data_IF_525447888335
#
_entry.id   IF_525447888335
#
_cell.length_a   1.000
_cell.length_b   1.000
_cell.length_c   1.000
_cell.angle_alpha   90.00
_cell.angle_beta   90.00
_cell.angle_gamma   90.00
#
_symmetry.space_group_name_H-M   'P 1'
#
loop_
_entity.id
_entity.type
_entity.pdbx_description
1 polymer ?
#
# COMPACT_ATOMS: atom_id res chain seq x y z
N UNK A 1 15.74 7.80 -4.21
CA UNK A 1 15.28 7.19 -3.23
C UNK A 1 14.38 8.42 -3.03
N UNK A 2 13.39 8.57 -2.31
CA UNK A 2 11.83 9.87 -1.63
C UNK A 2 12.62 10.43 -0.84
N UNK A 3 13.36 12.12 -1.01
CA UNK A 3 14.02 12.78 0.12
C UNK A 3 12.87 13.68 0.51
N UNK A 4 11.58 13.80 0.04
CA UNK A 4 10.71 14.57 0.56
C UNK A 4 9.55 13.81 1.10
N UNK A 5 9.59 13.25 2.39
CA UNK A 5 8.65 12.34 2.68
C UNK A 5 7.26 12.92 3.36
N UNK A 6 7.30 13.95 3.36
CA UNK A 6 6.12 14.87 4.07
C UNK A 6 5.20 15.00 2.88
N UNK A 7 5.32 15.11 1.89
CA UNK A 7 4.83 15.08 0.60
C UNK A 7 4.19 14.18 0.79
N UNK A 8 4.98 12.74 0.55
CA UNK A 8 4.14 11.50 0.49
C UNK A 8 3.21 11.14 1.74
N UNK A 9 3.27 12.33 2.89
CA UNK A 9 2.46 11.66 3.77
C UNK A 9 1.13 12.16 3.64
N UNK A 10 1.53 14.07 2.83
CA UNK A 10 0.37 14.38 2.81
C UNK A 10 -0.24 14.00 1.52
N UNK A 11 -0.12 13.30 0.18
CA UNK A 11 -1.26 12.52 -0.59
C UNK A 11 -1.63 11.27 0.30
N UNK A 12 -1.28 10.53 1.48
CA UNK A 12 -1.63 9.32 2.10
C UNK A 12 -2.99 10.02 2.97
N UNK A 13 -2.40 11.26 3.73
CA UNK A 13 -3.70 11.93 4.37
C UNK A 13 -5.11 12.53 3.22
N UNK A 14 -4.56 12.98 2.40
CA UNK A 14 -5.75 14.36 1.30
C UNK A 14 -6.30 13.38 0.30
N UNK A 15 -5.58 12.40 -0.45
CA UNK A 15 -5.77 11.59 -1.61
C UNK A 15 -6.33 10.35 -1.11
N UNK A 16 -5.31 9.33 -0.78
CA UNK A 16 -5.36 8.05 -0.29
C UNK A 16 -6.62 7.97 0.40
N UNK A 17 -6.36 8.22 1.77
CA UNK A 17 -7.37 7.63 2.91
C UNK A 17 -9.02 8.17 2.82
N UNK A 18 -8.93 9.45 1.82
CA UNK A 18 -10.51 9.71 1.82
C UNK A 18 -11.04 8.53 0.54
N UNK A 19 -10.44 8.29 -0.29
CA UNK A 19 -10.81 7.12 -1.41
C UNK A 19 -10.97 5.98 -0.63
N UNK A 20 -9.99 5.33 0.20
CA UNK A 20 -10.13 4.09 0.20
C UNK A 20 -11.39 4.44 1.80
N UNK A 21 -11.69 5.57 2.12
CA UNK A 21 -13.02 5.54 2.82
C UNK A 21 -14.27 4.91 2.53
N UNK A 22 -14.29 5.95 0.73
CA UNK A 22 -15.34 5.48 0.33
C UNK A 22 -15.63 4.01 -0.28
N UNK A 23 -14.24 3.93 -0.48
CA UNK A 23 -14.30 2.19 -0.96
C UNK A 23 -14.73 1.12 0.04
N UNK A 24 -14.37 1.22 1.33
CA UNK A 24 -14.65 0.62 2.84
C UNK A 24 -16.07 0.54 2.72
N UNK A 25 -17.11 2.03 2.51
CA UNK A 25 -18.43 1.69 2.93
C UNK A 25 -18.76 0.82 1.45
N UNK A 26 -18.66 0.80 0.46
CA UNK A 26 -18.49 -0.07 -0.09
C UNK A 26 -18.23 -1.71 -0.08
N UNK A 27 -17.86 -2.07 0.87
CA UNK A 27 -17.46 -3.29 1.81
C UNK A 27 -16.26 -3.82 1.02
N UNK A 28 -14.91 -3.11 0.48
CA UNK A 28 -13.86 -3.42 0.19
C UNK A 28 -12.95 -3.21 1.54
N UNK A 29 -11.94 -3.79 1.34
CA UNK A 29 -10.78 -3.47 2.61
C UNK A 29 -9.75 -2.47 2.39
N UNK A 30 -8.97 -2.08 3.16
CA UNK A 30 -8.63 -0.88 3.71
C UNK A 30 -7.20 -0.56 3.10
N UNK A 31 -6.34 -1.24 2.04
CA UNK A 31 -5.68 -1.37 1.13
C UNK A 31 -6.00 -0.57 0.01
N UNK A 32 -4.28 0.29 -0.46
CA UNK A 32 -4.74 1.22 -1.35
C UNK A 32 -3.09 1.86 -1.78
N UNK A 33 -2.69 1.99 -2.75
CA UNK A 33 -1.87 2.94 -3.39
C UNK A 33 -2.08 3.87 -4.25
N UNK A 34 -0.64 4.50 -4.50
CA UNK A 34 -0.66 5.41 -5.41
C UNK A 34 0.94 5.56 -5.98
N UNK A 35 0.91 6.29 -7.30
CA UNK A 35 1.88 6.38 -7.67
C UNK A 35 2.60 8.21 -7.87
N UNK A 36 3.59 8.27 -8.02
CA UNK A 36 4.22 9.98 -7.94
C UNK A 36 5.71 10.05 -8.98
N UNK A 37 5.42 11.12 -9.85
CA UNK A 37 6.79 11.26 -10.11
C UNK A 37 8.12 11.33 -9.59
N UNK A 38 9.11 10.83 -9.74
CA UNK A 38 10.76 10.77 -9.50
C UNK A 38 11.12 12.34 -9.45
N UNK A 39 10.98 12.94 -10.33
CA UNK A 39 10.92 14.50 -10.97
C UNK A 39 10.48 15.04 -9.51
N UNK A 40 9.68 15.12 -9.30
CA UNK A 40 8.84 16.30 -8.59
C UNK A 40 8.03 15.86 -7.48
N UNK A 41 7.52 14.80 -7.26
CA UNK A 41 6.08 13.90 -6.45
C UNK A 41 4.87 14.00 -6.85
N UNK A 42 4.96 14.50 -7.75
CA UNK A 42 3.39 15.27 -8.69
C UNK A 42 2.49 13.51 -8.40
N UNK A 43 1.99 14.01 -8.32
CA UNK A 43 0.42 12.37 -7.96
C UNK A 43 0.30 12.44 -9.53
N UNK A 44 0.45 11.00 -10.09
CA UNK A 44 0.09 10.33 -11.61
C UNK A 44 -1.22 9.83 -11.10
N UNK A 45 -1.07 9.07 -10.37
CA UNK A 45 -2.59 8.10 -9.67
C UNK A 45 -2.99 7.60 -8.84
N UNK A 46 -3.94 7.03 -7.82
CA UNK A 46 -4.32 5.81 -6.87
C UNK A 46 -4.91 5.04 -7.59
N UNK A 47 -5.16 4.35 -6.17
CA UNK A 47 -6.04 3.20 -6.46
C UNK A 47 -6.40 2.30 -5.27
N UNK A 48 -7.76 1.65 -4.54
CA UNK A 48 -7.93 1.21 -3.44
C UNK A 48 -8.65 -0.12 -3.54
N UNK A 49 -8.42 -0.69 -2.72
CA UNK A 49 -9.16 -2.28 -3.01
C UNK A 49 -10.57 -1.90 -3.64
N UNK A 50 -11.23 -2.77 -4.67
CA UNK A 50 -12.33 -2.98 -5.19
C UNK A 50 -12.38 -4.48 -4.91
N UNK A 51 -12.38 -5.20 -4.29
CA UNK A 51 -12.54 -6.94 -4.46
C UNK A 51 -13.59 -7.02 -4.23
N UNK A 52 -14.65 -6.16 -4.17
CA UNK A 52 -16.17 -6.61 -3.98
C UNK A 52 -16.91 -6.69 -5.86
N UNK A 53 -15.72 -6.02 -6.81
CA UNK A 53 -15.65 -6.41 -8.20
C UNK A 53 -15.46 -7.25 -8.90
N UNK A 54 -14.31 -7.53 -7.93
CA UNK A 54 -13.33 -8.22 -8.36
C UNK A 54 -12.35 -8.96 -7.21
N UNK A 55 -12.08 -10.17 -6.69
CA UNK A 55 -11.06 -10.68 -5.73
C UNK A 55 -9.68 -9.81 -6.05
N UNK A 56 -9.32 -10.12 -6.60
CA UNK A 56 -8.13 -9.85 -7.66
C UNK A 56 -7.77 -8.07 -7.44
N UNK A 57 -8.53 -7.51 -7.41
CA UNK A 57 -8.62 -5.98 -7.54
C UNK A 57 -7.97 -5.60 -6.32
N UNK A 58 -6.70 -5.66 -5.14
CA UNK A 58 -6.21 -5.38 -4.46
C UNK A 58 -5.75 -3.52 -4.88
N UNK A 59 -5.62 -3.00 -3.79
CA UNK A 59 -5.22 -1.78 -3.60
C UNK A 59 -3.95 -1.30 -4.97
N UNK A 60 -3.31 -1.60 -4.73
CA UNK A 60 -1.74 -1.43 -5.91
C UNK A 60 -2.33 -2.36 -6.84
N UNK A 61 -3.35 -3.35 -7.46
CA UNK A 61 -3.64 -3.83 -8.65
C UNK A 61 -4.40 -2.18 -9.39
N UNK A 62 -5.67 -2.07 -8.49
CA UNK A 62 -6.18 -1.10 -8.56
C UNK A 62 -5.18 -0.19 -9.32
N UNK A 63 -4.48 0.51 -8.70
CA UNK A 63 -3.18 2.00 -8.73
C UNK A 63 -2.33 1.07 -10.14
N UNK A 64 -2.20 0.05 -10.42
CA UNK A 64 -1.16 -0.40 -11.46
C UNK A 64 -2.32 -0.02 -12.73
N UNK A 65 -3.69 -0.11 -12.89
CA UNK A 65 -4.23 -0.91 -13.55
C UNK A 65 -4.94 0.67 -14.12
N UNK A 66 -5.18 2.18 -13.01
CA UNK A 66 -5.26 3.21 -13.32
C UNK A 66 -3.80 3.97 -13.98
N UNK A 67 -2.33 3.19 -14.00
CA UNK A 67 -1.55 3.97 -14.47
C UNK A 67 -1.46 3.71 -16.10
N UNK A 68 -1.57 2.27 -16.39
CA UNK A 68 -1.43 1.80 -17.81
C UNK A 68 -2.86 2.22 -18.81
N UNK A 69 -3.88 2.31 -18.02
CA UNK A 69 -5.29 3.04 -18.62
C UNK A 69 -4.65 4.50 -18.72
N UNK A 70 -4.30 5.48 -18.52
CA UNK A 70 -3.15 6.71 -18.33
C UNK A 70 -2.49 6.35 -19.93
N UNK A 71 -1.98 5.16 -20.59
CA UNK A 71 -0.94 4.77 -21.53
C UNK A 71 0.60 5.10 -21.19
N UNK A 72 0.91 5.24 -19.55
CA UNK A 72 1.76 5.43 -18.94
C UNK A 72 2.48 4.28 -18.92
N UNK A 73 3.42 3.79 -19.61
CA UNK A 73 4.30 2.51 -19.65
C UNK A 73 5.84 2.68 -18.83
N UNK A 74 6.24 4.19 -18.95
CA UNK A 74 8.29 3.99 -18.77
C UNK A 74 8.06 3.92 -16.86
N UNK A 75 7.81 3.00 -16.23
CA UNK A 75 7.45 3.31 -14.81
C UNK A 75 8.84 3.01 -13.94
N UNK A 76 9.98 3.52 -14.45
CA UNK A 76 11.22 3.72 -14.06
C UNK A 76 11.25 4.79 -13.58
N UNK A 77 9.99 6.11 -13.95
CA UNK A 77 10.22 7.23 -13.75
C UNK A 77 9.66 7.64 -12.95
N UNK A 78 8.98 6.19 -11.85
CA UNK A 78 8.08 6.63 -11.06
C UNK A 78 8.41 6.03 -10.07
N UNK A 79 7.73 6.08 -8.14
CA UNK A 79 7.63 5.80 -7.45
C UNK A 79 6.41 5.32 -7.02
N UNK A 80 6.40 3.68 -6.93
CA UNK A 80 5.32 3.13 -6.51
C UNK A 80 5.22 3.29 -4.64
N UNK A 81 4.06 3.71 -4.35
CA UNK A 81 3.77 4.27 -3.06
C UNK A 81 2.73 3.01 -2.57
N UNK A 82 2.30 2.17 -1.63
CA UNK A 82 1.43 1.37 -1.32
C UNK A 82 1.26 1.64 0.61
N UNK A 83 -0.54 1.89 0.42
CA UNK A 83 -0.79 1.80 2.38
C UNK A 83 0.23 1.17 3.13
N UNK A 84 0.04 -0.10 2.83
CA UNK A 84 0.21 -1.45 3.89
C UNK A 84 1.85 -2.29 2.41
N UNK A 85 2.48 -3.17 3.27
CA UNK A 85 3.28 -4.02 2.42
C UNK A 85 2.96 -4.79 1.38
N UNK A 86 3.28 -4.74 0.30
CA UNK A 86 2.28 -5.60 -0.48
C UNK A 86 2.52 -6.75 -0.47
N UNK A 87 0.82 -7.67 -0.87
CA UNK A 87 0.82 -9.45 -0.64
C UNK A 87 1.55 -9.56 -1.90
N UNK A 88 1.36 -11.37 -1.93
CA UNK A 88 2.23 -11.95 -2.88
C UNK A 88 2.03 -11.56 -4.47
N UNK A 89 0.56 -11.30 -4.36
CA UNK A 89 -0.25 -11.13 -5.79
C UNK A 89 0.87 -10.03 -6.20
N UNK A 90 0.36 -8.57 -5.19
CA UNK A 90 0.72 -7.66 -5.01
C UNK A 90 2.25 -6.90 -6.18
N UNK A 91 3.36 -7.57 -4.92
CA UNK A 91 4.76 -8.22 -5.37
C UNK A 91 4.69 -8.57 -6.75
N UNK A 92 4.13 -9.82 -7.13
CA UNK A 92 4.35 -10.36 -8.84
C UNK A 92 3.83 -8.49 -9.85
N UNK A 93 2.48 -8.19 -9.27
CA UNK A 93 2.33 -7.25 -10.09
C UNK A 93 3.26 -6.08 -10.23
N UNK A 94 3.68 -5.77 -9.63
CA UNK A 94 5.03 -4.11 -9.09
C UNK A 94 5.97 -4.97 -9.85
N UNK A 95 5.86 -5.88 -9.73
CA UNK A 95 7.64 -7.08 -10.92
C UNK A 95 7.05 -6.86 -12.11
N UNK A 96 6.08 -7.31 -12.74
CA UNK A 96 5.39 -7.62 -14.00
C UNK A 96 5.55 -6.09 -14.37
N UNK A 97 5.03 -5.23 -13.76
CA UNK A 97 4.10 -4.02 -14.35
C UNK A 97 6.27 -3.00 -14.31
N UNK A 98 7.14 -3.31 -14.34
CA UNK A 98 8.60 -3.14 -14.63
C UNK A 98 9.07 -2.04 -13.49
N UNK A 99 8.79 -1.84 -12.36
CA UNK A 99 9.03 -0.71 -11.29
C UNK A 99 10.31 -1.10 -10.73
N UNK A 100 11.06 -0.29 -10.44
CA UNK A 100 12.81 -0.77 -9.99
C UNK A 100 12.29 -0.61 -8.28
N UNK A 101 11.57 0.18 -8.15
CA UNK A 101 11.05 0.53 -6.28
C UNK A 101 9.72 0.49 -5.93
N UNK A 102 9.55 0.24 -4.22
CA UNK A 102 8.14 0.40 -4.08
C UNK A 102 8.47 0.79 -2.30
N UNK A 103 7.32 1.59 -1.92
CA UNK A 103 7.49 2.38 -0.66
C UNK A 103 5.98 1.80 0.25
N UNK A 104 6.09 1.44 1.37
CA UNK A 104 5.10 0.83 2.15
C UNK A 104 4.95 1.70 3.29
N UNK A 105 3.86 2.03 3.95
CA UNK A 105 3.63 2.75 5.07
C UNK A 105 3.77 1.87 6.45
N UNK A 106 2.58 0.92 6.49
CA UNK A 106 2.51 -0.20 7.21
C UNK A 106 3.18 -1.63 7.08
N UNK A 107 4.21 -1.79 7.67
CA UNK A 107 4.34 -3.20 7.39
C UNK A 107 3.65 -4.56 7.68
N UNK A 108 3.87 -5.61 7.45
CA UNK A 108 2.83 -6.79 7.71
C UNK A 108 2.74 -7.20 9.53
N UNK A 109 3.46 -6.93 9.93
CA UNK A 109 3.16 -6.90 11.37
C UNK A 109 1.58 -5.87 11.61
N UNK A 110 2.06 -4.69 11.21
CA UNK A 110 0.88 -3.61 11.10
C UNK A 110 -0.79 -4.49 11.01
N UNK A 111 -0.75 -5.23 9.72
CA UNK A 111 -1.49 -5.08 8.56
C UNK A 111 -2.50 -6.72 9.41
N UNK A 112 -1.07 -7.27 10.62
CA UNK A 112 -1.98 -9.06 10.78
C UNK A 112 -2.43 -8.39 12.67
N UNK A 113 -1.27 -7.66 13.23
CA UNK A 113 -1.56 -7.65 14.34
C UNK A 113 -2.29 -6.06 14.63
N UNK A 114 -2.52 -5.25 14.16
CA UNK A 114 -3.43 -3.90 14.24
C UNK A 114 -4.70 -3.94 13.51
N UNK A 115 -5.03 -4.50 12.32
CA UNK A 115 -6.06 -4.60 11.25
C UNK A 115 -6.80 -5.73 11.29
N UNK A 116 -6.05 -7.07 12.12
CA UNK A 116 -6.71 -8.31 11.87
C UNK A 116 -7.02 -8.46 10.54
N UNK A 117 -5.87 -8.82 9.52
CA UNK A 117 -5.99 -9.04 8.13
C UNK A 117 -4.47 -10.12 7.99
N UNK A 118 -4.64 -11.14 8.45
CA UNK A 118 -3.18 -12.22 8.23
C UNK A 118 -3.07 -12.76 7.09
N UNK A 119 -4.27 -12.88 5.94
CA UNK A 119 -3.60 -13.75 4.74
C UNK A 119 -2.55 -13.38 4.11
N UNK A 120 -2.13 -12.05 4.13
CA UNK A 120 -0.47 -11.75 3.73
C UNK A 120 0.20 -12.84 3.88
N UNK A 121 0.64 -12.39 5.01
CA UNK A 121 1.85 -13.42 6.01
C UNK A 121 1.25 -14.89 5.74
N UNK A 122 0.06 -15.82 5.95
CA UNK A 122 -0.28 -16.54 5.87
C UNK A 122 -0.25 -17.16 4.23
N UNK A 123 -0.34 -16.45 2.97
CA UNK A 123 0.07 -16.66 1.96
C UNK A 123 1.50 -16.92 1.73
N UNK A 124 2.55 -15.93 2.39
CA UNK A 124 3.72 -15.60 1.69
C UNK A 124 4.50 -17.24 2.34
N UNK A 125 3.89 -17.73 3.72
CA UNK A 125 4.52 -18.83 4.34
C UNK A 125 3.99 -20.26 3.70
N UNK A 126 2.43 -20.50 3.74
CA UNK A 126 2.42 -21.56 3.32
C UNK A 126 2.40 -21.77 1.62
N UNK A 127 2.46 -21.20 0.68
CA UNK A 127 2.04 -20.69 -0.67
C UNK A 127 4.05 -20.83 -1.01
N UNK A 128 4.40 -20.11 -0.53
CA UNK A 128 5.90 -19.71 -1.35
C UNK A 128 6.67 -20.15 -0.10
N UNK A 129 7.03 -20.67 0.89
CA UNK A 129 7.66 -21.10 2.07
C UNK A 129 8.60 -19.81 2.29
N UNK A 130 7.62 -18.97 2.36
CA UNK A 130 8.68 -17.57 3.19
C UNK A 130 7.99 -16.91 4.55
N UNK A 131 8.95 -17.28 5.60
CA UNK A 131 8.72 -16.84 6.69
C UNK A 131 8.72 -15.99 7.21
N UNK A 132 7.56 -14.96 8.16
CA UNK A 132 7.68 -13.98 8.28
C UNK A 132 7.55 -12.89 7.59
N UNK A 133 6.98 -13.23 6.92
CA UNK A 133 7.06 -12.16 5.58
C UNK A 133 8.89 -11.62 4.64
N UNK A 134 9.58 -12.55 5.03
CA UNK A 134 11.14 -12.18 4.91
C UNK A 134 11.41 -12.49 3.24
N UNK A 135 10.84 -11.74 2.07
CA UNK A 135 11.23 -11.99 1.10
C UNK A 135 12.28 -10.89 1.16
N UNK A 136 12.96 -10.99 -0.61
CA UNK A 136 14.18 -10.53 -0.64
C UNK A 136 13.60 -8.68 -0.72
N UNK A 137 13.95 -8.11 0.23
CA UNK A 137 13.95 -6.47 0.02
C UNK A 137 14.39 -6.01 -1.26
N UNK A 138 15.32 -5.91 -1.21
CA UNK A 138 16.49 -5.65 -2.35
C UNK A 138 16.83 -6.70 -3.22
N UNK A 139 16.51 -6.82 -4.68
CA UNK A 139 16.79 -7.70 -5.81
C UNK A 139 17.14 -7.41 -7.15
N UNK A 140 17.23 -7.92 -7.99
CA UNK A 140 17.74 -7.45 -9.70
C UNK A 140 16.27 -6.73 -10.43
N UNK A 141 14.94 -6.98 -9.68
CA UNK A 141 13.49 -6.20 -10.33
C UNK A 141 14.16 -4.77 -9.31
N UNK A 142 13.78 -4.71 -8.23
CA UNK A 142 13.14 -3.50 -7.49
C UNK A 142 13.96 -3.58 -5.89
N UNK A 143 13.97 -2.46 -5.47
CA UNK A 143 13.93 -2.04 -4.04
C UNK A 143 13.16 -1.69 -3.11
N UNK A 144 12.33 -2.11 -1.84
CA UNK A 144 11.54 -2.21 -1.39
C UNK A 144 11.99 -1.38 0.07
N UNK A 145 11.24 -0.23 0.18
CA UNK A 145 11.74 0.88 1.46
C UNK A 145 10.39 0.63 2.46
N UNK A 146 10.44 0.71 3.93
CA UNK A 146 9.34 1.23 5.04
C UNK A 146 9.74 2.42 4.62
N UNK A 147 8.34 3.13 4.19
CA UNK A 147 8.58 5.04 4.54
C UNK A 147 9.23 4.89 6.33
N UNK A 148 8.32 4.42 7.25
CA UNK A 148 8.53 5.04 8.65
C UNK A 148 9.77 4.60 8.79
N UNK A 149 10.72 3.57 8.36
CA UNK A 149 12.48 3.41 8.65
C UNK A 149 13.36 4.35 8.12
N UNK A 150 12.88 4.62 6.85
CA UNK A 150 13.83 5.78 6.08
C UNK A 150 13.43 7.35 6.62
N UNK A 151 12.14 7.55 7.14
CA UNK A 151 11.95 8.84 8.12
C UNK A 151 12.73 9.05 9.41
N UNK A 152 13.11 7.41 9.66
CA UNK A 152 13.74 7.68 10.84
C UNK A 152 15.39 7.68 10.67
N UNK A 153 15.72 7.32 9.60
CA UNK A 153 17.22 6.83 9.18
C UNK A 153 17.38 8.46 8.37
N UNK A 154 16.59 9.34 8.38
CA UNK A 154 17.06 10.78 8.12
C UNK A 154 16.87 11.90 8.86
N UNK A 155 16.49 11.51 10.30
CA UNK A 155 16.46 12.30 11.64
C UNK A 155 15.14 13.14 11.54
N UNK A 156 13.89 12.63 10.49
CA UNK A 156 12.61 13.57 10.73
C UNK A 156 11.76 13.31 11.18
N UNK A 157 12.23 12.05 12.07
CA UNK A 157 10.75 11.21 12.49
C UNK A 157 10.02 12.53 13.99
N UNK A 158 10.92 13.23 14.35
CA UNK A 158 9.54 14.19 15.43
C UNK A 158 9.50 15.37 14.55
N UNK A 159 9.80 15.43 13.29
CA UNK A 159 8.81 16.85 12.11
C UNK A 159 7.38 16.18 11.87
N UNK A 160 7.58 15.27 11.22
CA UNK A 160 6.97 14.14 10.66
C UNK A 160 5.87 13.62 11.70
N UNK A 161 6.23 13.33 13.03
CA UNK A 161 5.57 12.28 13.69
C UNK A 161 4.05 12.68 13.95
N UNK A 162 3.48 14.02 13.75
CA UNK A 162 2.21 14.41 13.82
C UNK A 162 1.65 13.69 12.66
N UNK A 163 1.54 14.00 11.48
CA UNK A 163 1.46 13.01 10.62
C UNK A 163 1.31 11.82 10.25
N UNK A 164 2.60 10.96 10.80
CA UNK A 164 2.44 9.61 11.12
C UNK A 164 1.20 9.09 12.06
N UNK A 165 0.88 10.13 13.30
CA UNK A 165 0.24 9.36 13.99
C UNK A 165 -1.30 9.70 13.66
N UNK A 166 -1.21 10.33 12.58
CA UNK A 166 -2.81 11.13 12.37
C UNK A 166 -3.36 9.65 11.06
N UNK A 167 -2.54 9.53 10.08
CA UNK A 167 -2.37 8.65 9.28
C UNK A 167 -2.64 7.45 10.03
N UNK A 168 -1.85 6.70 11.40
CA UNK A 168 -2.51 5.43 12.25
C UNK A 168 -3.78 5.43 12.50
N UNK A 169 -3.88 6.95 13.15
CA UNK A 169 -5.18 6.58 14.17
C UNK A 169 -6.37 6.61 12.81
N UNK A 170 -5.87 7.36 11.74
CA UNK A 170 -7.26 7.25 10.56
C UNK A 170 -7.16 5.45 10.33
N UNK A 171 -6.11 4.85 9.62
CA UNK A 171 -6.22 3.51 9.32
C UNK A 171 -6.94 2.88 10.55
N UNK A 172 -6.71 3.36 11.64
CA UNK A 172 -7.32 2.38 12.87
C UNK A 172 -9.13 2.45 12.80
N UNK A 173 -9.81 3.46 12.13
CA UNK A 173 -10.94 3.78 12.55
C UNK A 173 -11.32 3.17 11.06
N UNK A 174 -10.54 3.63 9.75
CA UNK A 174 -11.00 2.51 8.74
C UNK A 174 -11.27 0.87 8.90
N UNK A 175 -10.12 0.68 9.84
CA UNK A 175 -10.07 -0.84 10.02
C UNK A 175 -11.46 -1.36 10.75
N UNK A 176 -11.61 -0.40 11.88
CA UNK A 176 -12.88 -0.66 13.03
C UNK A 176 -13.84 -0.76 11.73
N UNK A 177 -14.20 0.21 10.97
CA UNK A 177 -15.54 -0.28 9.84
C UNK A 177 -15.64 -1.18 9.09
N UNK A 178 -14.57 -1.29 8.40
CA UNK A 178 -14.08 -2.40 8.00
C UNK A 178 -14.45 -3.93 8.41
N UNK A 179 -14.09 -3.96 9.55
CA UNK A 179 -13.89 -5.30 10.50
C UNK A 179 -16.05 -5.77 11.17
N UNK A 180 -16.44 -4.45 11.37
CA UNK A 180 -17.38 -4.47 11.50
C UNK A 180 -18.41 -4.54 10.53
N UNK A 181 -18.40 -4.05 8.72
CA UNK A 181 -19.01 -4.80 8.01
C UNK A 181 -18.60 -5.97 7.27
N UNK A 182 -17.39 -6.80 6.77
CA UNK A 182 -17.16 -7.90 6.48
C UNK A 182 -18.18 -8.78 6.66
N UNK A 183 -18.82 -9.17 7.22
CA UNK A 183 -19.41 -10.04 7.41
C UNK A 183 -20.62 -10.02 6.41
N UNK A 184 -21.14 -8.83 6.11
CA UNK A 184 -21.92 -8.98 4.95
C UNK A 184 -21.29 -9.08 3.58
N UNK A 185 -19.91 -8.84 3.57
CA UNK A 185 -19.36 -9.02 2.02
C UNK A 185 -19.28 -10.50 1.35
N UNK A 186 -19.13 -10.91 -0.02
CA UNK A 186 -18.39 -12.17 -0.32
C UNK A 186 -17.01 -12.26 -0.60
N UNK A 187 -16.56 -11.37 -0.28
CA UNK A 187 -14.86 -11.58 -0.62
C UNK A 187 -14.45 -12.76 0.03
N UNK A 188 -13.55 -13.41 -1.22
CA UNK A 188 -12.83 -14.50 -0.39
C UNK A 188 -11.08 -14.21 0.17
N UNK A 189 -11.43 -15.27 1.65
CA UNK A 189 -10.33 -14.81 2.76
C UNK A 189 -9.93 -13.46 3.07
N UNK A 190 -11.86 -13.24 3.57
CA UNK A 190 -11.92 -12.15 4.50
C UNK A 190 -11.75 -11.83 5.68
#
# INVERSE_FOLDING_TARGET
>A
MITNYERILDIILDDLIPLTKISINEGNKIFGGFIVKKSDLSLVCLGTNQEIKNPLFHGEISTLFNLFEKKLFNTKDYYFVSSHEPCSLCLSAITWSGFDNFYYFFPYEDTKDNFNIPHDLKILEEVFNIKQGNYQKNNQYWQSFSIISEINKLGKDKHLLPKITKIKDEYQKLSKTYQERKINNNIPLN
#
